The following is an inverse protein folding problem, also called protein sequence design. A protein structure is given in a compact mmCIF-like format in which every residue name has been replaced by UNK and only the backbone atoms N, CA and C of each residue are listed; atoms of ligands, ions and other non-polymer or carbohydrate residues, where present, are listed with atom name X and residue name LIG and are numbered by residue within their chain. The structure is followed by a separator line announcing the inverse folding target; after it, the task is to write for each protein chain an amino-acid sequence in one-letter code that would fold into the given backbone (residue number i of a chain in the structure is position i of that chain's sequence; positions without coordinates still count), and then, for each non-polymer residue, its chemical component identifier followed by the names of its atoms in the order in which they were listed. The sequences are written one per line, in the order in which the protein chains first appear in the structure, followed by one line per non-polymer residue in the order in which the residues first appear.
data_IF_405547222619
#
_entry.id   IF_405547222619
#
_cell.length_a   1.000
_cell.length_b   1.000
_cell.length_c   1.000
_cell.angle_alpha   90.00
_cell.angle_beta   90.00
_cell.angle_gamma   90.00
#
_symmetry.space_group_name_H-M   'P 1'
#
loop_
_entity.id
_entity.type
_entity.pdbx_description
1 polymer ?
#
# COMPACT_ATOMS: atom_id res chain seq x y z
N UNK A 1 -8.83 24.70 -7.87
CA UNK A 1 -8.47 23.33 -6.53
C UNK A 1 -7.06 22.83 -7.18
N UNK A 2 -6.49 22.22 -6.16
CA UNK A 2 -5.01 21.24 -6.41
C UNK A 2 -5.59 19.90 -7.14
N UNK A 3 -5.08 19.61 -8.04
CA UNK A 3 -4.90 18.34 -8.63
C UNK A 3 -6.28 17.00 -7.79
N UNK A 4 -4.97 16.71 -7.14
CA UNK A 4 -5.02 15.53 -5.45
C UNK A 4 -6.12 15.91 -4.88
N UNK A 5 -6.75 17.34 -5.17
CA UNK A 5 -8.18 17.74 -4.64
C UNK A 5 -9.39 17.77 -4.83
N UNK A 6 -9.23 17.41 -5.96
CA UNK A 6 -10.41 17.32 -7.26
C UNK A 6 -10.48 15.74 -7.37
N UNK A 7 -9.38 15.20 -7.50
CA UNK A 7 -9.40 13.76 -7.74
C UNK A 7 -10.14 13.19 -6.14
N UNK A 8 -9.35 13.62 -4.89
CA UNK A 8 -10.57 13.11 -3.97
C UNK A 8 -11.73 13.29 -3.52
N UNK A 9 -11.85 14.46 -4.16
CA UNK A 9 -13.70 14.63 -4.21
C UNK A 9 -14.50 14.10 -5.08
N UNK A 10 -13.63 13.43 -6.75
CA UNK A 10 -14.49 12.77 -7.57
C UNK A 10 -14.30 11.28 -7.38
N UNK A 11 -13.59 11.20 -6.80
CA UNK A 11 -12.76 9.56 -6.93
C UNK A 11 -12.70 8.78 -5.92
N UNK A 12 -11.84 9.57 -5.24
CA UNK A 12 -11.31 8.52 -3.96
C UNK A 12 -12.66 8.81 -3.17
N UNK A 13 -13.43 10.27 -2.73
CA UNK A 13 -13.86 9.73 -1.45
C UNK A 13 -15.86 8.98 -2.36
N UNK A 14 -15.70 9.15 -3.26
CA UNK A 14 -16.87 8.10 -3.88
C UNK A 14 -16.44 6.71 -3.43
N UNK A 15 -15.19 6.35 -3.51
CA UNK A 15 -14.89 4.79 -3.43
C UNK A 15 -14.81 4.12 -2.05
N UNK A 16 -14.27 5.08 -1.09
CA UNK A 16 -14.12 4.54 0.22
C UNK A 16 -15.74 4.99 0.39
N UNK A 17 -16.03 5.76 0.35
CA UNK A 17 -18.13 5.67 1.07
C UNK A 17 -19.15 3.66 0.06
N UNK A 18 -18.15 3.84 -0.80
CA UNK A 18 -18.74 2.44 -1.65
C UNK A 18 -18.08 1.44 -0.81
N UNK A 19 -17.09 1.16 -0.28
CA UNK A 19 -15.90 0.05 0.10
C UNK A 19 -16.38 0.28 1.49
N UNK A 20 -16.83 1.13 2.13
CA UNK A 20 -16.59 0.80 3.55
C UNK A 20 -18.09 1.55 4.51
N UNK A 21 -19.03 1.48 3.45
CA UNK A 21 -20.95 1.55 3.55
C UNK A 21 -20.90 2.34 4.61
N UNK A 22 -20.04 3.68 4.33
CA UNK A 22 -20.54 5.04 5.11
C UNK A 22 -22.21 5.40 5.11
N UNK A 23 -22.70 6.19 5.79
CA UNK A 23 -24.25 6.47 5.93
C UNK A 23 -24.41 7.93 5.72
N UNK A 24 -23.24 8.56 5.72
CA UNK A 24 -23.00 9.89 6.36
C UNK A 24 -21.38 10.64 5.44
N UNK A 25 -21.55 11.32 4.37
CA UNK A 25 -20.09 11.52 3.27
C UNK A 25 -19.73 12.24 4.13
N UNK A 26 -19.78 12.82 5.30
CA UNK A 26 -18.90 13.05 6.32
C UNK A 26 -17.87 12.52 7.07
N UNK A 27 -18.16 11.03 6.76
CA UNK A 27 -17.64 10.01 8.17
C UNK A 27 -16.08 9.50 7.26
N UNK A 28 -16.53 9.80 5.44
CA UNK A 28 -15.20 9.27 4.47
C UNK A 28 -13.84 10.07 5.40
N UNK A 29 -13.10 9.35 5.41
CA UNK A 29 -11.32 9.88 5.87
C UNK A 29 -11.09 11.04 5.20
N UNK A 30 -10.54 12.33 5.48
CA UNK A 30 -9.47 13.09 4.64
C UNK A 30 -8.31 12.91 5.22
N UNK A 31 -7.49 13.75 4.44
CA UNK A 31 -6.31 14.44 4.97
C UNK A 31 -6.60 15.68 6.09
N UNK A 32 -5.65 15.44 7.16
CA UNK A 32 -6.33 16.62 8.15
C UNK A 32 -4.67 17.77 7.79
N UNK A 33 -3.84 17.20 7.73
CA UNK A 33 -2.20 17.47 7.43
C UNK A 33 -1.12 16.91 7.70
N UNK A 34 0.02 17.24 6.74
CA UNK A 34 0.95 17.11 6.83
C UNK A 34 2.05 17.46 7.26
N UNK A 35 3.05 16.94 8.27
CA UNK A 35 4.03 16.97 8.85
C UNK A 35 5.24 17.03 8.50
N UNK A 36 5.94 17.78 7.94
CA UNK A 36 7.48 17.13 7.67
C UNK A 36 8.23 17.61 8.85
N UNK A 37 9.36 16.65 9.54
CA UNK A 37 10.63 17.25 10.67
C UNK A 37 11.67 16.58 10.19
N UNK A 38 12.46 17.14 10.10
CA UNK A 38 14.07 17.01 10.31
C UNK A 38 14.69 17.28 11.41
N UNK A 39 14.99 15.87 11.81
CA UNK A 39 15.97 16.17 13.31
C UNK A 39 17.93 16.55 12.65
N UNK A 40 18.05 17.27 12.93
CA UNK A 40 19.62 17.85 12.77
C UNK A 40 20.45 18.02 14.07
N UNK A 41 20.73 16.40 14.72
CA UNK A 41 21.84 15.74 15.56
C UNK A 41 22.72 16.96 15.47
N UNK A 42 23.42 17.38 14.39
CA UNK A 42 24.70 17.87 14.20
C UNK A 42 24.49 19.67 14.57
N UNK A 43 23.89 20.30 14.80
CA UNK A 43 22.76 21.32 15.20
C UNK A 43 22.86 21.52 17.45
N UNK A 44 23.65 20.83 17.54
CA UNK A 44 24.25 20.80 18.81
C UNK A 44 25.50 21.71 18.66
N UNK A 45 25.71 21.46 18.07
CA UNK A 45 27.44 21.65 17.87
C UNK A 45 27.26 22.95 16.88
N UNK A 46 26.72 22.83 15.78
CA UNK A 46 26.55 24.05 14.71
C UNK A 46 25.11 24.57 14.23
N UNK A 47 25.09 25.61 15.14
CA UNK A 47 23.30 25.97 14.65
C UNK A 47 23.43 26.58 13.18
N UNK A 48 24.36 26.84 12.44
CA UNK A 48 24.03 27.49 10.77
C UNK A 48 23.60 25.77 10.42
N UNK A 49 23.58 24.82 10.57
CA UNK A 49 23.57 23.01 9.96
C UNK A 49 21.77 23.14 9.45
N UNK A 50 21.09 23.93 11.15
CA UNK A 50 19.95 24.08 11.19
C UNK A 50 19.21 25.04 10.67
N UNK A 51 19.66 25.83 10.19
CA UNK A 51 19.64 26.73 9.53
C UNK A 51 19.12 26.70 8.11
N UNK A 52 20.65 26.19 7.67
CA UNK A 52 20.45 25.15 6.75
C UNK A 52 19.49 24.52 6.02
N UNK A 53 19.29 23.77 6.87
CA UNK A 53 18.46 22.31 6.50
C UNK A 53 17.11 23.46 6.78
N UNK A 54 16.85 23.92 7.21
CA UNK A 54 15.34 24.76 7.45
C UNK A 54 15.17 25.65 6.04
N UNK A 55 16.06 26.09 5.49
CA UNK A 55 16.12 26.59 4.18
C UNK A 55 15.37 25.54 3.15
N UNK A 56 16.53 24.35 3.17
CA UNK A 56 15.98 23.37 2.08
C UNK A 56 14.55 22.73 2.19
N UNK A 57 14.29 22.65 3.74
CA UNK A 57 12.68 22.27 3.95
C UNK A 57 11.60 23.64 3.32
N UNK A 58 12.10 24.78 3.29
CA UNK A 58 11.48 25.73 3.23
C UNK A 58 11.37 25.36 0.91
N UNK A 59 12.33 25.13 0.81
CA UNK A 59 12.28 24.84 -0.37
C UNK A 59 11.40 23.88 -0.92
N UNK A 60 11.34 22.31 -0.43
CA UNK A 60 10.79 21.09 -0.85
C UNK A 60 9.40 22.03 -0.11
N UNK A 61 8.70 22.18 1.07
CA UNK A 61 7.56 22.84 1.57
C UNK A 61 6.83 23.74 0.82
N UNK A 62 7.68 24.81 0.34
CA UNK A 62 6.76 26.23 -0.13
C UNK A 62 6.59 27.25 1.04
N UNK A 63 7.23 26.95 2.38
CA UNK A 63 6.66 27.51 3.17
C UNK A 63 7.60 27.74 4.41
N UNK A 64 7.78 28.58 4.88
CA UNK A 64 9.08 28.47 6.47
C UNK A 64 9.15 27.77 7.18
N UNK A 65 9.94 26.89 7.54
CA UNK A 65 10.21 25.97 8.83
C UNK A 65 10.13 26.96 10.08
N UNK A 66 9.64 26.01 10.94
CA UNK A 66 9.47 26.55 12.51
C UNK A 66 10.79 25.65 12.80
N UNK A 67 12.00 26.06 13.25
CA UNK A 67 13.01 26.25 14.11
C UNK A 67 12.61 25.33 15.59
N UNK A 68 12.84 23.56 15.77
CA UNK A 68 12.43 23.11 16.75
C UNK A 68 13.77 23.08 18.10
N UNK A 69 12.78 23.81 19.16
CA UNK A 69 14.31 24.05 20.49
C UNK A 69 14.30 22.70 21.44
N UNK A 70 14.99 22.02 21.54
CA UNK A 70 15.28 21.27 23.15
C UNK A 70 13.91 21.78 24.34
N UNK A 71 13.33 20.85 24.81
CA UNK A 71 12.57 21.00 26.10
C UNK A 71 13.26 20.81 27.00
N UNK A 72 14.35 20.07 27.43
CA UNK A 72 15.12 19.40 28.86
C UNK A 72 16.41 18.95 28.17
N UNK A 73 17.35 19.06 28.90
CA UNK A 73 18.74 18.69 29.18
C UNK A 73 18.71 17.29 29.13
N UNK A 74 19.96 16.65 28.24
CA UNK A 74 19.99 15.44 28.22
C UNK A 74 21.91 15.68 28.11
N UNK A 75 22.18 14.79 29.07
CA UNK A 75 23.50 15.06 28.83
C UNK A 75 24.41 13.86 27.74
N UNK A 76 23.81 12.74 27.30
CA UNK A 76 24.12 11.40 26.62
C UNK A 76 24.16 12.23 25.32
N UNK A 77 23.12 13.53 24.98
CA UNK A 77 23.31 13.86 23.60
C UNK A 77 24.09 15.36 23.57
N UNK A 78 24.74 15.69 24.79
CA UNK A 78 24.91 16.62 25.05
C UNK A 78 24.19 18.02 24.99
N UNK A 79 23.17 17.57 25.45
CA UNK A 79 21.60 19.30 24.99
C UNK A 79 21.24 19.48 25.77
N UNK A 80 21.58 21.05 25.62
CA UNK A 80 20.71 21.89 26.65
C UNK A 80 19.48 22.45 26.17
N UNK A 81 18.88 22.63 27.36
CA UNK A 81 17.41 23.50 26.93
C UNK A 81 17.06 24.66 26.32
N UNK A 82 16.51 24.84 25.78
CA UNK A 82 16.62 25.80 24.26
C UNK A 82 17.48 25.94 23.42
N UNK A 83 18.45 24.95 23.02
CA UNK A 83 19.06 24.65 22.08
C UNK A 83 18.45 24.35 21.04
N UNK A 84 18.90 24.45 19.60
CA UNK A 84 18.04 24.42 18.23
C UNK A 84 18.72 22.88 17.88
N UNK A 85 17.83 22.03 17.16
CA UNK A 85 17.95 20.84 17.32
C UNK A 85 17.24 20.43 15.84
N UNK A 86 16.28 20.91 15.44
CA UNK A 86 15.74 20.53 14.37
C UNK A 86 15.01 21.62 13.53
N UNK A 87 13.90 21.34 12.66
CA UNK A 87 13.29 22.11 11.80
C UNK A 87 11.98 21.11 11.75
N UNK A 88 10.35 22.06 11.47
CA UNK A 88 9.41 21.14 11.01
C UNK A 88 8.57 21.85 10.42
N UNK A 89 7.69 21.78 9.49
CA UNK A 89 6.80 22.59 8.88
C UNK A 89 5.39 21.54 8.94
N UNK A 90 4.10 22.13 8.84
CA UNK A 90 2.98 21.40 8.91
C UNK A 90 2.08 22.37 7.99
N UNK A 91 1.85 21.56 6.93
CA UNK A 91 0.97 21.41 5.61
C UNK A 91 -0.32 21.73 6.05
N UNK A 92 -1.10 22.32 5.49
CA UNK A 92 -2.71 22.08 5.52
C UNK A 92 -3.31 22.51 4.21
N UNK A 93 -4.58 22.34 4.03
CA UNK A 93 -5.52 22.72 2.72
C UNK A 93 -3.99 22.21 1.29
N UNK A 94 -4.83 23.34 0.06
CA UNK A 94 -3.72 23.25 -0.85
C UNK A 94 -2.68 23.05 -0.99
N UNK A 95 -1.67 22.89 0.22
CA UNK A 95 -0.06 23.13 0.27
C UNK A 95 -0.22 21.93 0.64
N UNK A 96 -0.98 21.38 1.26
CA UNK A 96 -0.53 19.60 1.86
C UNK A 96 -0.95 18.45 0.85
N UNK A 97 -1.99 18.80 -0.24
CA UNK A 97 -2.24 17.81 -1.12
C UNK A 97 -1.21 18.24 -2.75
N UNK A 98 -0.62 19.62 -2.40
CA UNK A 98 0.61 19.84 -3.55
C UNK A 98 1.87 19.34 -3.57
N UNK A 99 2.10 19.18 -1.86
CA UNK A 99 3.16 18.32 -1.30
C UNK A 99 3.26 16.72 -1.99
N UNK A 100 1.60 16.85 -1.16
CA UNK A 100 1.60 15.07 -1.54
C UNK A 100 1.74 14.47 -2.96
N UNK A 101 1.31 15.07 -3.56
CA UNK A 101 1.49 15.22 -5.19
C UNK A 101 3.16 14.93 -5.33
N UNK A 102 3.91 16.28 -5.37
CA UNK A 102 4.96 16.08 -5.79
C UNK A 102 5.65 14.86 -4.76
N UNK A 103 5.17 14.61 -3.89
CA UNK A 103 5.98 13.46 -2.68
C UNK A 103 5.74 12.00 -3.88
N UNK A 104 4.24 11.97 -4.27
CA UNK A 104 4.05 10.35 -4.73
C UNK A 104 4.89 10.41 -6.52
N UNK A 105 4.42 11.36 -7.35
CA UNK A 105 4.66 11.50 -8.56
C UNK A 105 5.89 11.48 -9.13
N UNK A 106 7.19 12.69 -7.76
CA UNK A 106 8.52 12.93 -8.47
C UNK A 106 9.22 12.37 -7.28
N UNK A 107 8.94 12.58 -6.06
CA UNK A 107 10.48 12.48 -4.60
C UNK A 107 10.03 10.45 -4.93
N UNK A 108 9.05 9.72 -5.00
CA UNK A 108 9.39 8.59 -4.66
C UNK A 108 9.84 8.06 -5.64
N UNK A 109 9.81 8.28 -6.65
CA UNK A 109 10.46 7.38 -8.14
C UNK A 109 11.83 7.50 -7.93
N UNK A 110 12.23 8.95 -7.64
CA UNK A 110 13.75 9.08 -7.24
C UNK A 110 14.38 8.71 -6.00
N UNK A 111 13.64 8.17 -5.36
CA UNK A 111 14.12 7.05 -3.90
C UNK A 111 15.29 6.37 -4.43
N UNK A 112 16.69 6.21 -4.10
CA UNK A 112 17.50 5.19 -4.70
C UNK A 112 16.91 3.67 -3.93
N UNK A 113 17.01 2.60 -4.46
CA UNK A 113 16.71 1.08 -4.41
C UNK A 113 14.77 1.74 -3.59
N UNK A 114 14.45 2.17 -4.87
CA UNK A 114 12.62 2.49 -4.21
C UNK A 114 11.71 1.32 -4.69
N UNK A 115 11.73 0.17 -3.66
CA UNK A 115 10.41 -1.19 -3.43
C UNK A 115 8.93 -0.54 -3.37
N UNK A 116 8.73 0.43 -3.40
CA UNK A 116 7.45 0.41 -2.52
C UNK A 116 7.54 0.36 -1.01
N UNK A 117 6.66 1.42 -0.25
CA UNK A 117 6.68 1.97 0.74
C UNK A 117 5.97 1.22 1.84
N UNK A 118 6.13 0.66 2.65
CA UNK A 118 5.60 -0.29 4.04
C UNK A 118 4.37 -0.32 4.24
N UNK A 119 3.27 -0.94 4.07
CA UNK A 119 1.95 -0.93 4.53
C UNK A 119 1.80 -1.13 5.94
N UNK A 120 2.93 -1.42 6.92
CA UNK A 120 2.93 -1.27 8.25
C UNK A 120 3.27 0.18 9.06
N UNK A 121 3.76 1.02 8.26
CA UNK A 121 4.42 2.01 8.72
C UNK A 121 2.74 3.04 9.45
N UNK A 122 1.76 2.38 10.12
CA UNK A 122 0.50 3.05 10.45
C UNK A 122 0.71 2.72 11.63
N UNK A 123 0.12 4.00 12.76
CA UNK A 123 0.04 4.15 13.79
C UNK A 123 -0.67 3.59 14.98
N UNK A 124 -1.81 3.06 14.32
CA UNK A 124 -3.06 2.04 14.46
C UNK A 124 -4.45 3.32 14.83
N UNK A 125 -4.18 4.26 14.79
CA UNK A 125 -5.12 5.34 15.07
C UNK A 125 -5.08 6.19 13.11
N UNK A 126 -4.66 5.54 11.86
CA UNK A 126 -5.07 5.95 10.89
C UNK A 126 -3.95 6.78 10.53
N UNK A 127 -2.91 7.05 11.23
CA UNK A 127 -1.91 8.55 10.92
C UNK A 127 -0.63 7.62 10.12
N UNK A 128 -0.12 7.85 9.21
CA UNK A 128 1.07 6.92 8.28
C UNK A 128 2.27 7.73 8.58
N UNK A 129 3.18 7.49 8.79
CA UNK A 129 4.89 7.60 9.19
C UNK A 129 5.64 7.19 7.48
N UNK A 130 6.41 8.06 7.34
CA UNK A 130 7.36 7.89 6.12
C UNK A 130 8.83 8.75 6.61
N UNK A 131 9.82 7.39 7.05
CA UNK A 131 11.02 8.21 6.55
C UNK A 131 11.54 8.23 5.31
N UNK A 132 12.12 9.55 4.71
CA UNK A 132 13.07 9.99 3.74
C UNK A 132 14.69 9.80 4.12
N UNK A 133 15.67 9.10 3.48
CA UNK A 133 16.93 8.85 3.91
C UNK A 133 17.64 10.34 3.58
N UNK A 134 17.55 10.54 2.30
CA UNK A 134 17.71 11.79 1.53
C UNK A 134 17.23 12.75 0.71
N UNK A 135 17.19 13.82 1.21
CA UNK A 135 16.40 15.08 1.16
C UNK A 135 16.29 15.47 -0.49
N UNK A 136 17.61 15.17 -1.38
CA UNK A 136 17.52 15.24 -2.47
C UNK A 136 17.21 14.51 -3.76
N UNK A 137 15.81 13.98 -3.50
CA UNK A 137 14.74 13.20 -3.89
C UNK A 137 13.94 13.72 -4.66
N UNK A 138 13.69 15.52 -4.09
CA UNK A 138 13.01 16.83 -4.21
C UNK A 138 13.93 17.46 -5.08
N UNK A 139 13.65 18.00 -6.31
CA UNK A 139 13.93 18.60 -7.99
C UNK A 139 14.61 20.10 -7.58
N UNK A 140 13.18 20.63 -6.13
CA UNK A 140 13.52 21.51 -5.74
C UNK A 140 15.17 21.97 -4.62
N UNK A 141 15.91 20.73 -4.66
CA UNK A 141 16.91 20.91 -4.06
C UNK A 141 18.24 20.45 -5.07
N UNK A 142 18.88 21.98 -4.82
CA UNK A 142 19.88 21.89 -5.89
C UNK A 142 21.51 21.03 -4.91
N UNK A 143 21.93 20.00 -5.93
CA UNK A 143 22.81 19.35 -5.63
C UNK A 143 24.27 19.62 -4.91
N UNK A 144 24.40 20.60 -5.92
CA UNK A 144 25.60 21.32 -5.71
C UNK A 144 25.37 22.43 -4.55
N UNK A 145 24.78 22.47 -3.81
CA UNK A 145 24.21 23.61 -2.91
C UNK A 145 24.02 22.69 -1.42
N UNK A 146 24.35 21.64 -1.87
CA UNK A 146 23.86 20.82 -0.02
C UNK A 146 25.21 20.59 0.50
N UNK A 147 25.22 20.68 1.82
CA UNK A 147 26.14 20.55 2.54
C UNK A 147 26.29 19.12 3.05
N UNK A 148 25.46 18.55 2.82
CA UNK A 148 24.84 17.43 3.76
C UNK A 148 23.63 16.54 3.45
N UNK A 149 23.95 15.21 3.16
CA UNK A 149 22.98 14.47 2.83
C UNK A 149 22.30 14.42 4.56
N UNK A 150 20.98 14.62 4.41
CA UNK A 150 20.16 14.83 5.35
C UNK A 150 18.58 14.28 5.68
N UNK A 151 18.32 12.70 6.14
CA UNK A 151 16.98 12.51 6.08
C UNK A 151 16.08 13.47 7.10
N UNK A 152 14.95 13.05 6.44
CA UNK A 152 13.83 13.55 6.46
C UNK A 152 11.89 12.56 7.20
N UNK A 153 11.52 13.34 8.11
CA UNK A 153 10.43 12.69 8.82
C UNK A 153 8.99 12.99 7.94
N UNK A 154 8.24 12.30 7.12
CA UNK A 154 6.81 12.82 6.51
C UNK A 154 5.56 11.91 7.84
N UNK A 155 5.40 12.79 8.35
CA UNK A 155 3.90 12.17 9.11
C UNK A 155 2.44 12.64 7.90
N UNK A 156 1.82 11.87 7.86
CA UNK A 156 0.64 12.16 7.45
C UNK A 156 -0.47 11.82 8.22
N UNK A 157 -0.85 13.02 8.71
CA UNK A 157 -2.26 12.94 9.68
C UNK A 157 -3.32 12.54 8.61
N UNK A 158 -4.14 11.91 8.86
CA UNK A 158 -5.90 11.90 8.23
C UNK A 158 -7.00 11.59 9.30
N UNK A 159 -8.21 11.62 9.37
CA UNK A 159 -9.28 11.85 10.28
C UNK A 159 -9.68 10.46 10.03
N UNK A 160 -9.18 9.33 9.72
CA UNK A 160 -9.71 7.59 9.70
C UNK A 160 -9.40 7.36 11.38
N UNK A 161 -10.50 6.73 11.24
CA UNK A 161 -9.83 5.66 12.73
C UNK A 161 -9.60 4.39 12.83
N UNK A 162 -9.17 3.92 11.55
CA UNK A 162 -8.53 2.43 12.10
C UNK A 162 -7.33 2.79 10.48
N UNK A 163 -6.39 1.97 10.56
CA UNK A 163 -5.73 1.62 9.91
C UNK A 163 -5.82 1.30 8.76
N UNK A 164 -6.69 0.69 8.25
CA UNK A 164 -7.54 0.41 6.98
C UNK A 164 -7.84 1.40 6.30
N UNK A 165 -8.91 1.70 6.57
CA UNK A 165 -9.65 3.26 6.01
C UNK A 165 -8.71 3.97 5.63
N UNK A 166 -7.66 4.27 6.37
CA UNK A 166 -6.22 5.47 6.15
C UNK A 166 -5.45 4.34 5.27
N UNK A 167 -5.45 3.28 5.21
CA UNK A 167 -4.46 2.31 4.09
C UNK A 167 -5.74 2.58 2.35
N UNK A 168 -6.58 2.29 2.63
CA UNK A 168 -7.67 2.59 1.31
C UNK A 168 -7.22 3.96 0.98
N UNK A 169 -7.58 5.08 1.83
CA UNK A 169 -7.16 6.69 1.36
C UNK A 169 -6.05 6.83 1.03
N UNK A 170 -4.88 6.45 1.55
CA UNK A 170 -3.73 6.66 0.44
C UNK A 170 -3.15 5.27 -0.87
N UNK A 171 -4.08 4.90 -0.94
CA UNK A 171 -4.00 3.73 -1.90
C UNK A 171 -4.67 4.34 -2.94
N UNK A 172 -6.03 4.96 -2.83
CA UNK A 172 -6.79 6.01 -3.54
C UNK A 172 -5.96 7.29 -4.10
N UNK A 173 -4.99 7.46 -3.53
CA UNK A 173 -4.27 8.34 -3.87
C UNK A 173 -2.53 8.11 -4.67
N UNK A 174 -2.82 7.14 -5.02
CA UNK A 174 -2.15 6.06 -5.94
C UNK A 174 -0.77 6.26 -5.26
N UNK A 175 -0.84 6.18 -3.32
CA UNK A 175 0.44 5.82 -2.80
C UNK A 175 1.12 4.08 -3.17
N UNK A 176 2.35 4.28 -3.31
CA UNK A 176 3.07 3.30 -3.93
C UNK A 176 3.39 1.91 -2.71
N UNK A 177 2.58 1.19 -2.11
CA UNK A 177 3.04 0.37 -0.94
C UNK A 177 3.45 -0.75 -1.33
N UNK A 178 4.73 -0.93 -0.80
CA UNK A 178 5.93 -2.62 -0.88
C UNK A 178 4.97 -3.87 -0.56
N UNK A 179 3.93 -3.86 -1.05
CA UNK A 179 3.07 -4.72 -0.70
C UNK A 179 2.39 -4.83 -2.57
N UNK A 180 2.52 -5.42 -3.33
CA UNK A 180 1.94 -6.55 -3.43
C UNK A 180 0.82 -7.01 -2.44
N UNK A 181 -0.36 -6.71 -3.28
CA UNK A 181 -1.55 -7.32 -2.32
C UNK A 181 -1.82 -9.17 -2.49
N UNK A 182 -0.25 -9.46 -1.96
CA UNK A 182 0.37 -11.09 -2.12
C UNK A 182 -0.83 -11.85 -1.33
N UNK A 183 -1.39 -11.40 0.15
CA UNK A 183 -2.44 -12.08 0.85
C UNK A 183 -3.80 -11.63 -0.12
N UNK A 184 -4.29 -10.87 -0.94
CA UNK A 184 -5.48 -11.02 -1.53
C UNK A 184 -5.37 -11.75 -2.79
N UNK A 185 -3.79 -11.23 -3.25
CA UNK A 185 -3.58 -12.58 -4.92
C UNK A 185 -3.43 -13.55 -4.40
N UNK A 186 -2.95 -13.67 -3.16
CA UNK A 186 -2.77 -15.41 -2.94
C UNK A 186 -4.50 -15.98 -2.23
N UNK A 187 -5.13 -15.15 -1.73
CA UNK A 187 -6.37 -15.75 -1.37
C UNK A 187 -7.09 -15.74 -2.17
N UNK A 188 -7.17 -14.84 -3.44
CA UNK A 188 -8.41 -14.66 -4.80
C UNK A 188 -7.50 -15.66 -5.95
N UNK A 189 -6.54 -16.25 -5.99
CA UNK A 189 -5.77 -17.10 -6.80
C UNK A 189 -5.70 -18.40 -5.97
N UNK A 190 -6.16 -18.75 -4.79
CA UNK A 190 -6.29 -19.82 -3.91
C UNK A 190 -7.62 -20.02 -4.01
N UNK A 191 -9.14 -19.12 -4.00
CA UNK A 191 -10.17 -19.10 -4.36
C UNK A 191 -10.62 -19.76 -5.77
N UNK A 192 -9.80 -19.04 -6.32
CA UNK A 192 -9.56 -19.55 -7.96
C UNK A 192 -9.32 -20.74 -8.60
N UNK A 193 -7.97 -21.49 -7.46
CA UNK A 193 -7.65 -22.95 -7.69
C UNK A 193 -8.69 -23.62 -6.77
N UNK A 194 -9.25 -23.77 -6.51
CA UNK A 194 -10.26 -24.47 -5.14
C UNK A 194 -11.48 -24.26 -6.35
N UNK A 195 -11.47 -23.50 -6.70
CA UNK A 195 -13.08 -23.43 -7.74
C UNK A 195 -12.55 -24.41 -8.99
N UNK A 196 -11.63 -23.91 -9.62
CA UNK A 196 -11.34 -24.73 -10.67
C UNK A 196 -10.96 -26.52 -10.01
N UNK A 197 -10.35 -26.62 -9.09
CA UNK A 197 -9.91 -28.05 -8.89
C UNK A 197 -11.33 -28.95 -8.66
N UNK A 198 -12.53 -28.03 -7.63
CA UNK A 198 -13.53 -28.76 -7.48
C UNK A 198 -14.69 -28.61 -8.75
N UNK A 199 -14.37 -27.70 -10.03
CA UNK A 199 -14.67 -27.98 -11.38
C UNK A 199 -14.13 -29.29 -12.00
N UNK A 200 -12.61 -29.24 -11.76
CA UNK A 200 -12.35 -30.58 -12.68
C UNK A 200 -12.91 -32.10 -11.97
N UNK A 201 -12.71 -31.93 -10.31
CA UNK A 201 -13.70 -33.08 -9.88
C UNK A 201 -14.52 -33.69 -10.06
N UNK A 202 -15.43 -32.47 -10.42
CA UNK A 202 -16.98 -33.01 -10.91
C UNK A 202 -16.81 -33.64 -12.11
N UNK A 203 -16.26 -32.48 -13.13
CA UNK A 203 -15.97 -33.28 -14.27
C UNK A 203 -15.35 -34.72 -14.74
N UNK A 204 -14.51 -35.02 -13.71
CA UNK A 204 -13.78 -36.33 -13.17
C UNK A 204 -14.64 -37.33 -13.22
N UNK A 205 -15.92 -36.94 -12.15
CA UNK A 205 -16.20 -37.84 -11.34
C UNK A 205 -17.55 -38.04 -12.57
N UNK A 206 -17.86 -37.08 -13.14
CA UNK A 206 -19.12 -37.39 -14.07
C UNK A 206 -18.60 -38.06 -15.46
N UNK A 207 -17.05 -38.01 -15.62
CA UNK A 207 -16.41 -38.97 -16.73
C UNK A 207 -16.43 -40.63 -16.22
N UNK A 208 -16.14 -40.71 -14.78
CA UNK A 208 -15.77 -42.07 -14.49
C UNK A 208 -17.66 -42.49 -14.11
N UNK A 209 -18.66 -42.19 -14.27
CA UNK A 209 -19.99 -42.63 -13.68
C UNK A 209 -20.50 -42.87 -15.64
N UNK A 210 -20.27 -41.59 -16.39
CA UNK A 210 -20.73 -42.37 -17.82
C UNK A 210 -19.44 -43.93 -18.31
N UNK A 211 -18.22 -43.76 -18.37
CA UNK A 211 -17.29 -44.76 -18.28
C UNK A 211 -17.98 -46.16 -17.69
N UNK A 212 -18.17 -45.81 -16.10
CA UNK A 212 -18.80 -46.99 -16.01
C UNK A 212 -20.45 -47.35 -16.16
N UNK A 213 -21.10 -46.69 -16.89
CA UNK A 213 -21.96 -46.98 -17.22
C UNK A 213 -22.29 -47.14 -18.85
N UNK A 214 -21.03 -47.26 -19.51
CA UNK A 214 -20.85 -47.44 -20.85
C UNK A 214 -19.77 -49.32 -21.11
N UNK A 215 -19.06 -49.14 -19.69
CA UNK A 215 -18.81 -50.98 -19.09
C UNK A 215 -19.98 -51.47 -18.35
N UNK A 216 -20.78 -50.85 -18.01
CA UNK A 216 -22.11 -51.87 -17.09
C UNK A 216 -23.14 -52.03 -18.66
N UNK A 217 -23.49 -51.60 -19.53
CA UNK A 217 -23.97 -51.54 -20.91
C UNK A 217 -23.30 -52.46 -21.67
N UNK A 218 -21.89 -52.80 -21.82
CA UNK A 218 -21.34 -53.53 -22.54
C UNK A 218 -21.34 -54.89 -21.86
N UNK A 219 -21.11 -55.39 -20.95
CA UNK A 219 -21.09 -56.47 -19.95
C UNK A 219 -22.39 -56.77 -19.80
N UNK A 220 -23.83 -56.42 -20.18
CA UNK A 220 -25.10 -56.53 -20.03
C UNK A 220 -25.24 -57.31 -21.99
N UNK A 221 -24.67 -56.62 -22.31
CA UNK A 221 -24.91 -57.03 -23.78
C UNK A 221 -24.13 -58.34 -24.21
N UNK A 222 -22.51 -58.66 -23.46
CA UNK A 222 -21.67 -59.69 -23.19
C UNK A 222 -22.35 -60.86 -22.96
N UNK A 223 -23.16 -60.56 -21.85
CA UNK A 223 -24.09 -61.64 -20.94
C UNK A 223 -25.55 -62.06 -21.84
N UNK A 224 -26.13 -61.29 -22.57
CA UNK A 224 -27.25 -61.14 -23.03
C UNK A 224 -27.02 -62.20 -24.47
N UNK A 225 -25.52 -61.92 -24.88
CA UNK A 225 -24.94 -63.15 -26.82
C UNK A 225 -24.71 -64.05 -25.60
N UNK A 226 -24.11 -64.96 -24.74
CA UNK A 226 -23.86 -66.02 -24.26
C UNK A 226 -25.01 -66.89 -23.71
N UNK A 227 -26.32 -66.25 -23.70
CA UNK A 227 -27.49 -66.81 -23.25
C UNK A 227 -28.25 -66.93 -24.69
N UNK A 228 -28.03 -66.96 -25.77
CA UNK A 228 -28.31 -67.35 -27.05
C UNK A 228 -27.76 -68.34 -28.26
N UNK A 229 -26.67 -69.33 -27.27
CA UNK A 229 -26.78 -70.13 -28.16
C UNK A 229 -27.26 -71.15 -27.73
N UNK A 230 -27.83 -71.93 -29.63
CA UNK A 230 -29.21 -73.09 -29.65
C UNK A 230 -28.33 -74.50 -29.82
N UNK A 231 -28.43 -75.12 -28.57
CA UNK A 231 -28.16 -76.72 -28.32
C UNK A 231 -28.71 -77.10 -30.45
N UNK A 232 -27.44 -77.86 -30.63
CA UNK A 232 -27.76 -77.91 -31.98
C UNK A 232 -26.66 -79.54 -32.52
N UNK A 233 -26.88 -80.21 -31.60
CA UNK A 233 -26.98 -81.98 -32.42
C UNK A 233 -26.21 -82.43 -33.43
N UNK A 234 -25.24 -83.31 -33.65
CA UNK A 234 -25.21 -84.68 -33.97
C UNK A 234 -24.57 -84.29 -35.46
N UNK A 235 -23.09 -85.44 -35.26
CA UNK A 235 -23.07 -86.39 -36.70
C UNK A 235 -21.67 -86.25 -37.43
N UNK A 236 -21.42 -87.36 -37.64
CA UNK A 236 -20.55 -88.28 -38.42
C UNK A 236 -19.32 -87.57 -39.32
N UNK A 237 -18.17 -88.50 -39.95
CA UNK A 237 -17.57 -88.87 -41.02
C UNK A 237 -15.85 -89.09 -40.57
#
# INVERSE_FOLDING_TARGET
MTRLQEHYQTTVKPELIKEFGYKNPMEAPRLDKIVLNMGVGEGVNDKKKVIAAAEDLARIAGQKPVITKAKKSIAAFKLRDGMTIGCKVTLRRDRMYEFLDRLITVALPRVRDFRGISSKSFDGAGNFALGLKEQIVFPEIDYDKVDQVRGMNVVICTTAKTDDEARALLKGFDMPFSGRDREKEQEEEAAKRAEQEALQQAAREALKEEEGEEEAASEEAADNAEQSEPDGDTSNG
#
